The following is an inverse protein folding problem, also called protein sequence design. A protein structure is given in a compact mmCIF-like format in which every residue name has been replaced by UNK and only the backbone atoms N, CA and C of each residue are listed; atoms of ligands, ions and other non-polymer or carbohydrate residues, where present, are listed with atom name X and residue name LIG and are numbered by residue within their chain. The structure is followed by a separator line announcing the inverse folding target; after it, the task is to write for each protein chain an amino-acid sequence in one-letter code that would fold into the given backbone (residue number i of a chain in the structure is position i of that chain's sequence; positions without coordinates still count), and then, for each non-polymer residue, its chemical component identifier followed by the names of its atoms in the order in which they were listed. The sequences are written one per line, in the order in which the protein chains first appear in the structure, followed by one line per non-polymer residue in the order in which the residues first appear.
data_IF_285645540328
#
_entry.id   IF_285645540328
#
_cell.length_a   1.000
_cell.length_b   1.000
_cell.length_c   1.000
_cell.angle_alpha   90.00
_cell.angle_beta   90.00
_cell.angle_gamma   90.00
#
_symmetry.space_group_name_H-M   'P 1'
#
loop_
_entity.id
_entity.type
_entity.pdbx_description
1 polymer ?
#
# COMPACT_ATOMS: atom_id res chain seq x y z
N UNK A 1 -1.07 -14.84 -2.18
CA UNK A 1 -0.99 -14.07 -2.87
C UNK A 1 -2.05 -12.45 -2.99
N UNK A 2 -1.31 -11.20 -2.94
CA UNK A 2 -1.62 -10.26 -3.20
C UNK A 2 -1.87 -9.06 -4.44
N UNK A 3 -2.76 -9.05 -5.17
CA UNK A 3 -2.40 -7.99 -6.31
C UNK A 3 -3.44 -6.92 -5.95
N UNK A 4 -2.60 -5.49 -6.55
CA UNK A 4 -3.40 -4.41 -6.74
C UNK A 4 -2.98 -3.85 -7.59
N UNK A 5 -4.58 -3.42 -8.28
CA UNK A 5 -4.28 -2.78 -9.66
C UNK A 5 -4.85 -0.96 -9.12
N UNK A 6 -4.16 -0.42 -9.93
CA UNK A 6 -4.40 1.20 -9.64
C UNK A 6 -5.47 1.11 -10.74
N UNK A 7 -6.43 2.17 -10.30
CA UNK A 7 -8.30 2.52 -11.53
C UNK A 7 -7.49 3.68 -11.85
N UNK A 8 -6.90 4.21 -12.44
CA UNK A 8 -6.84 5.12 -12.98
C UNK A 8 -5.52 4.49 -14.32
N UNK A 9 -4.24 4.70 -13.48
CA UNK A 9 -3.25 4.50 -14.66
C UNK A 9 -3.20 2.66 -14.87
N UNK A 10 -3.66 1.91 -14.18
CA UNK A 10 -3.68 0.18 -14.70
C UNK A 10 -2.70 -0.47 -14.06
N UNK A 11 -1.65 0.30 -13.35
CA UNK A 11 -0.29 -0.53 -12.69
C UNK A 11 -1.02 -1.43 -11.88
N UNK A 12 -0.22 -2.37 -12.04
CA UNK A 12 -0.07 -3.71 -11.14
C UNK A 12 1.01 -3.66 -9.97
N UNK A 13 0.58 -4.34 -8.50
CA UNK A 13 2.01 -4.38 -8.31
C UNK A 13 1.28 -5.80 -7.28
N UNK A 14 2.29 -6.38 -7.25
CA UNK A 14 1.66 -8.23 -6.55
C UNK A 14 2.55 -8.32 -5.04
N UNK A 15 1.89 -8.95 -4.38
CA UNK A 15 3.18 -9.17 -3.08
C UNK A 15 2.54 -10.35 -2.40
N UNK A 16 3.49 -11.12 -1.65
CA UNK A 16 3.18 -12.39 -0.73
C UNK A 16 3.14 -11.91 1.03
N UNK A 17 2.30 -11.58 1.75
CA UNK A 17 1.92 -11.17 2.84
C UNK A 17 2.08 -12.81 3.39
N UNK A 18 2.56 -12.92 4.47
CA UNK A 18 3.02 -13.46 5.80
C UNK A 18 1.15 -14.08 6.65
N UNK A 19 0.75 -14.80 6.77
CA UNK A 19 -0.07 -14.64 7.83
C UNK A 19 0.31 -14.63 9.42
N UNK A 20 -0.14 -13.26 10.37
CA UNK A 20 0.34 -13.07 11.22
C UNK A 20 -1.02 -13.47 12.46
N UNK A 21 -2.25 -14.59 12.10
CA UNK A 21 -3.12 -14.72 13.20
C UNK A 21 -2.50 -15.48 14.16
N UNK A 22 -2.75 -14.96 15.08
CA UNK A 22 -2.21 -15.52 16.64
C UNK A 22 -3.35 -16.67 17.20
N UNK A 23 -4.58 -17.00 17.36
CA UNK A 23 -5.38 -17.92 17.74
C UNK A 23 -6.08 -18.91 16.57
N UNK A 24 -7.28 -19.03 16.61
CA UNK A 24 -8.45 -19.99 15.74
C UNK A 24 -9.63 -18.41 15.45
N UNK A 25 -8.81 -17.67 14.96
CA UNK A 25 -9.70 -16.57 14.21
C UNK A 25 -10.51 -17.23 12.91
N UNK A 26 -11.85 -16.53 12.59
CA UNK A 26 -12.82 -16.94 11.26
C UNK A 26 -11.98 -16.96 10.32
N UNK A 27 -11.07 -15.62 10.36
CA UNK A 27 -10.31 -14.91 9.14
C UNK A 27 -9.07 -14.81 9.54
N UNK A 28 -8.21 -15.06 8.17
CA UNK A 28 -6.93 -14.46 8.49
C UNK A 28 -6.59 -13.24 8.93
N UNK A 29 -5.22 -13.02 9.17
CA UNK A 29 -4.53 -11.57 9.09
C UNK A 29 -3.75 -11.39 8.78
N UNK A 30 -3.34 -10.07 7.93
CA UNK A 30 -2.11 -9.90 7.13
C UNK A 30 -1.87 -8.28 7.65
N UNK A 31 -0.50 -8.21 7.69
CA UNK A 31 0.10 -6.24 7.49
C UNK A 31 0.35 -6.31 6.12
N UNK A 32 0.09 -4.77 5.72
CA UNK A 32 0.57 -4.52 4.55
C UNK A 32 1.61 -3.42 4.84
N UNK A 33 3.21 -3.45 4.58
CA UNK A 33 3.48 -2.17 4.97
C UNK A 33 4.23 -1.37 3.44
N UNK A 34 3.62 -0.18 2.90
CA UNK A 34 4.55 0.27 1.68
C UNK A 34 5.60 0.77 1.96
N UNK A 35 6.31 0.44 1.01
CA UNK A 35 7.68 0.41 0.57
C UNK A 35 8.65 -0.86 1.07
N UNK A 36 8.03 -1.71 1.64
CA UNK A 36 8.44 -2.61 1.93
C UNK A 36 8.30 -3.84 1.56
N UNK A 37 6.99 -4.25 1.61
CA UNK A 37 6.08 -5.06 0.74
C UNK A 37 5.56 -4.98 -0.64
N UNK A 38 5.30 -3.85 -0.66
CA UNK A 38 4.69 -3.25 -1.83
C UNK A 38 5.78 -2.05 -1.62
N UNK A 39 5.41 -1.33 -2.77
CA UNK A 39 5.97 -0.23 -2.94
C UNK A 39 4.85 0.80 -4.14
N UNK A 40 3.98 1.29 -3.37
CA UNK A 40 2.32 1.84 -3.86
C UNK A 40 3.41 3.01 -4.87
N UNK A 41 3.04 3.29 -6.28
CA UNK A 41 3.77 4.31 -7.15
C UNK A 41 2.89 5.42 -7.34
N UNK A 42 1.56 5.48 -7.14
CA UNK A 42 0.86 6.36 -7.49
C UNK A 42 -0.19 6.37 -5.63
N UNK A 43 -1.04 7.62 -5.52
CA UNK A 43 -2.47 7.62 -4.28
C UNK A 43 -3.60 7.37 -5.13
N UNK A 44 -4.37 7.26 -4.85
CA UNK A 44 -5.66 7.02 -5.65
C UNK A 44 -6.00 5.42 -4.93
N UNK A 45 -7.28 5.19 -5.85
CA UNK A 45 -7.88 4.06 -5.55
C UNK A 45 -7.36 2.99 -6.39
N UNK A 46 -7.20 1.54 -5.69
CA UNK A 46 -7.15 0.65 -5.80
C UNK A 46 -7.78 -0.43 -5.52
N UNK A 47 -7.93 -1.36 -6.84
CA UNK A 47 -8.46 -2.55 -7.11
C UNK A 47 -7.09 -3.99 -5.97
N UNK A 48 -7.63 -4.21 -5.22
CA UNK A 48 -7.04 -5.45 -4.83
C UNK A 48 -7.92 -6.87 -4.43
N UNK A 49 -6.92 -8.06 -5.10
CA UNK A 49 -7.34 -9.32 -5.74
C UNK A 49 -6.63 -10.05 -4.49
N UNK A 50 -7.21 -11.02 -3.34
CA UNK A 50 -6.50 -11.88 -2.96
C UNK A 50 -6.54 -13.23 -3.70
N UNK A 51 -5.69 -13.96 -3.79
CA UNK A 51 -5.63 -15.17 -4.48
C UNK A 51 -5.01 -16.63 -3.30
N UNK A 52 -5.76 -17.60 -3.22
CA UNK A 52 -5.10 -19.07 -2.46
C UNK A 52 -4.03 -18.87 -3.15
N UNK A 53 -2.66 -19.57 -2.87
CA UNK A 53 -1.60 -20.14 -2.63
C UNK A 53 -1.22 -20.86 -2.18
N UNK A 54 -0.63 -22.13 -2.63
CA UNK A 54 0.24 -23.56 -1.82
C UNK A 54 1.73 -22.90 -2.29
N UNK A 55 2.23 -21.68 -2.81
CA UNK A 55 3.99 -21.87 -2.62
C UNK A 55 4.26 -20.37 -1.78
N UNK A 56 5.11 -19.80 -1.05
CA UNK A 56 4.74 -18.80 -0.68
C UNK A 56 5.82 -17.50 -1.72
N UNK A 57 6.42 -18.13 -2.52
CA UNK A 57 7.03 -16.95 -3.73
C UNK A 57 6.10 -16.92 -5.24
N UNK A 58 5.48 -17.61 -4.74
CA UNK A 58 4.81 -17.29 -6.29
C UNK A 58 3.80 -16.18 -6.59
N UNK A 59 4.25 -15.11 -7.39
CA UNK A 59 4.00 -13.63 -7.81
C UNK A 59 3.39 -13.67 -8.62
N UNK A 60 2.22 -14.57 -9.97
CA UNK A 60 1.89 -15.23 -10.77
C UNK A 60 0.38 -14.79 -10.50
N UNK A 61 -0.53 -14.59 -10.75
CA UNK A 61 -2.15 -14.65 -10.12
C UNK A 61 -2.53 -16.29 -11.40
N UNK A 62 -1.93 -16.07 -12.77
CA UNK A 62 -2.10 -17.50 -13.36
C UNK A 62 -2.03 -18.84 -12.92
N UNK A 63 -0.99 -18.97 -11.73
CA UNK A 63 -0.60 -20.05 -11.08
C UNK A 63 -1.07 -20.06 -9.52
N UNK A 64 -2.31 -19.24 -9.16
CA UNK A 64 -2.94 -19.30 -8.18
C UNK A 64 -4.00 -20.48 -8.07
N UNK A 65 -4.14 -20.74 -7.00
CA UNK A 65 -5.58 -21.66 -6.93
C UNK A 65 -6.75 -21.49 -7.03
N UNK A 66 -6.99 -19.98 -6.78
CA UNK A 66 -7.87 -19.47 -6.91
C UNK A 66 -8.07 -18.21 -5.99
N UNK A 67 -9.13 -17.04 -6.41
CA UNK A 67 -9.20 -15.78 -6.03
C UNK A 67 -10.63 -15.99 -5.11
N UNK A 68 -9.83 -15.75 -3.78
CA UNK A 68 -10.61 -15.38 -2.45
C UNK A 68 -11.42 -14.32 -2.10
N UNK A 69 -10.75 -13.33 -2.15
CA UNK A 69 -11.34 -11.54 -2.37
C UNK A 69 -10.95 -10.69 -3.22
N UNK A 70 -11.94 -10.10 -3.71
CA UNK A 70 -11.69 -8.87 -4.10
C UNK A 70 -12.18 -7.59 -3.44
N UNK A 71 -11.26 -6.51 -3.25
CA UNK A 71 -11.84 -4.91 -2.94
C UNK A 71 -11.29 -3.89 -3.44
N UNK A 72 -11.75 -2.98 -2.30
CA UNK A 72 -11.07 -1.76 -2.85
C UNK A 72 -10.37 -1.17 -1.78
N UNK A 73 -9.11 -0.77 -1.68
CA UNK A 73 -8.48 0.25 -1.07
C UNK A 73 -7.67 1.38 -1.83
N UNK A 74 -8.22 2.61 -0.79
CA UNK A 74 -7.71 3.79 -0.90
C UNK A 74 -6.02 4.21 -0.19
N UNK A 75 -4.88 4.41 -1.12
CA UNK A 75 -4.24 4.61 -0.64
C UNK A 75 -3.60 5.97 -0.96
N UNK A 76 -3.40 7.03 0.08
CA UNK A 76 -3.07 8.42 0.73
C UNK A 76 -1.68 8.56 1.00
N UNK A 77 -1.29 9.71 0.40
CA UNK A 77 0.19 10.26 0.57
C UNK A 77 -0.32 11.02 1.98
N UNK A 78 0.91 10.54 3.07
CA UNK A 78 0.77 11.25 4.36
C UNK A 78 1.33 12.51 3.92
N UNK A 79 0.36 13.99 4.39
CA UNK A 79 0.92 15.46 4.32
C UNK A 79 2.46 14.90 5.27
N UNK A 80 3.44 15.72 4.36
CA UNK A 80 4.36 16.16 5.06
C UNK A 80 4.61 17.57 5.49
N UNK A 81 5.09 17.76 6.44
CA UNK A 81 4.77 19.36 6.96
C UNK A 81 5.93 20.32 6.43
N UNK A 82 5.02 21.66 5.58
CA UNK A 82 5.66 22.32 4.90
C UNK A 82 7.06 22.71 5.18
N UNK A 83 8.06 23.01 4.56
CA UNK A 83 9.61 23.19 4.89
C UNK A 83 8.99 25.26 4.67
N UNK A 84 8.58 25.57 5.47
CA UNK A 84 8.28 27.15 5.27
C UNK A 84 9.93 27.42 5.62
N UNK A 85 10.16 28.80 4.97
CA UNK A 85 11.43 29.68 5.28
C UNK A 85 10.71 31.09 5.62
N UNK A 86 10.95 31.14 7.68
CA UNK A 86 10.14 32.20 7.79
C UNK A 86 11.47 33.08 7.90
N UNK A 87 11.74 34.29 7.28
CA UNK A 87 13.12 34.70 7.46
C UNK A 87 12.42 36.15 7.88
N UNK A 88 12.62 36.52 9.25
CA UNK A 88 12.68 37.83 9.91
C UNK A 88 13.23 38.92 9.31
N UNK A 89 12.26 39.73 8.89
CA UNK A 89 13.04 41.19 8.06
C UNK A 89 12.98 41.84 9.50
N UNK A 90 14.25 42.46 9.56
CA UNK A 90 14.64 43.26 10.95
C UNK A 90 14.22 44.65 10.33
N UNK A 91 13.82 45.58 10.62
CA UNK A 91 13.43 46.89 10.25
C UNK A 91 14.65 47.47 11.24
N UNK A 92 15.96 48.00 11.07
CA UNK A 92 16.64 49.27 11.75
C UNK A 92 15.87 50.54 11.63
N UNK A 93 15.47 51.13 12.64
CA UNK A 93 15.44 52.42 12.42
C UNK A 93 15.83 53.45 13.37
N UNK A 94 16.48 54.31 12.27
CA UNK A 94 18.03 55.55 12.84
C UNK A 94 17.01 56.55 13.65
N UNK A 95 17.36 57.18 14.95
CA UNK A 95 16.59 58.05 15.39
C UNK A 95 18.13 59.17 15.27
#
# INVERSE_FOLDING_TARGET
MFEFIHEQSFNTQTCVLTNISQGIPRYDEFVLIDGVDVNFIYDGFYIYNIYQQSSPGNLDPVNAQGLVETGRAHVIEADSPSFEYDSPIYFNIYE
#
